data_IF_897401159789
#
_entry.id   IF_897401159789
#
_cell.length_a   1.000
_cell.length_b   1.000
_cell.length_c   1.000
_cell.angle_alpha   90.00
_cell.angle_beta   90.00
_cell.angle_gamma   90.00
#
_symmetry.space_group_name_H-M   'P 1'
#
loop_
_entity.id
_entity.type
_entity.pdbx_description
1 polymer ?
#
# COMPACT_ATOMS: atom_id res chain seq x y z
N UNK A 1 19.33 0.30 -8.72
CA UNK A 1 18.08 -0.95 -9.15
C UNK A 1 18.30 -1.74 -8.14
N UNK A 2 17.75 -2.02 -6.31
CA UNK A 2 17.89 -3.01 -5.62
C UNK A 2 17.90 -4.22 -6.10
N UNK A 3 18.99 -5.36 -5.63
CA UNK A 3 18.72 -6.30 -5.69
C UNK A 3 17.22 -7.14 -5.49
N UNK A 4 17.02 -8.06 -6.38
CA UNK A 4 15.75 -8.88 -5.78
C UNK A 4 15.77 -9.13 -4.51
N UNK A 5 16.55 -9.84 -3.69
CA UNK A 5 16.78 -10.76 -2.72
C UNK A 5 17.67 -9.55 -1.74
N UNK A 6 17.89 -8.53 -1.67
CA UNK A 6 18.85 -7.70 -0.84
C UNK A 6 18.55 -7.87 0.69
N UNK A 7 19.98 -8.66 0.90
CA UNK A 7 19.97 -9.00 2.45
C UNK A 7 20.38 -7.65 3.21
N UNK A 8 21.12 -6.80 2.85
CA UNK A 8 21.46 -5.73 3.84
C UNK A 8 20.16 -4.48 3.32
N UNK A 9 19.57 -4.40 4.27
CA UNK A 9 18.21 -3.57 4.27
C UNK A 9 18.65 -1.79 5.39
N UNK A 10 18.78 -0.98 4.83
CA UNK A 10 18.87 0.47 5.84
C UNK A 10 17.71 0.36 6.53
N UNK A 11 18.04 0.23 7.88
CA UNK A 11 17.17 1.09 8.79
C UNK A 11 17.47 2.24 9.50
N UNK A 12 16.97 3.36 9.81
CA UNK A 12 17.21 4.25 10.13
C UNK A 12 18.08 4.53 11.50
N UNK A 13 18.75 5.12 12.42
CA UNK A 13 18.91 4.85 13.27
C UNK A 13 18.30 5.16 14.67
N UNK A 14 17.09 5.76 14.32
CA UNK A 14 16.59 6.05 15.37
C UNK A 14 15.06 5.03 15.73
N UNK A 15 15.36 4.17 14.47
CA UNK A 15 14.25 2.85 14.55
C UNK A 15 14.53 1.84 15.12
N UNK A 16 13.88 1.81 16.38
CA UNK A 16 13.56 0.09 17.66
C UNK A 16 12.63 -0.22 17.26
N UNK A 17 12.54 -1.59 16.72
CA UNK A 17 11.44 -2.20 16.11
C UNK A 17 10.99 -2.73 17.47
N UNK A 18 10.83 -2.33 18.69
CA UNK A 18 10.11 -2.69 19.60
C UNK A 18 9.13 -1.68 20.27
N UNK A 19 9.17 -0.51 20.04
CA UNK A 19 8.92 0.90 19.74
C UNK A 19 8.07 1.10 18.64
N UNK A 20 8.43 1.12 17.63
CA UNK A 20 7.83 1.15 16.24
C UNK A 20 7.31 0.28 15.25
N UNK A 21 7.47 -1.03 16.00
CA UNK A 21 7.12 -2.28 15.48
C UNK A 21 7.06 -2.63 13.66
N UNK A 22 6.63 -1.66 13.36
CA UNK A 22 6.85 -2.00 11.22
C UNK A 22 7.57 -0.18 10.77
N UNK A 23 7.81 -0.17 10.25
CA UNK A 23 9.04 0.86 9.17
C UNK A 23 7.70 1.47 8.37
N UNK A 24 6.71 1.09 8.32
CA UNK A 24 5.58 1.87 7.85
C UNK A 24 4.77 2.68 9.15
N UNK A 25 4.76 1.99 10.23
CA UNK A 25 4.48 2.77 11.19
C UNK A 25 5.52 3.42 11.91
N UNK A 26 6.46 3.96 11.60
CA UNK A 26 8.00 4.79 12.00
C UNK A 26 7.46 5.88 10.90
N UNK A 27 7.42 5.81 9.97
CA UNK A 27 6.96 6.36 8.57
C UNK A 27 5.69 7.36 8.92
N UNK A 28 4.72 6.75 9.95
CA UNK A 28 3.11 7.74 9.84
C UNK A 28 2.50 7.06 9.04
N UNK A 29 2.61 5.90 7.83
CA UNK A 29 2.10 5.72 6.35
C UNK A 29 1.53 4.24 7.13
N UNK A 30 0.07 4.09 6.41
CA UNK A 30 -0.75 2.49 6.46
C UNK A 30 -0.47 2.25 5.51
N UNK A 31 -0.49 0.48 5.80
CA UNK A 31 0.34 -0.32 4.60
C UNK A 31 -0.61 -0.24 3.61
N UNK A 32 -2.07 0.16 3.52
CA UNK A 32 -2.96 -0.06 2.33
C UNK A 32 -2.97 1.45 1.94
N UNK A 33 -2.25 2.36 2.64
CA UNK A 33 -2.31 3.63 2.34
C UNK A 33 -3.50 4.28 1.66
N UNK A 34 -4.07 5.27 0.80
CA UNK A 34 -5.08 5.85 0.88
C UNK A 34 -6.78 4.82 0.59
N UNK A 35 -6.22 3.39 0.23
CA UNK A 35 -7.19 2.48 0.02
C UNK A 35 -8.08 2.52 1.38
N UNK A 36 -7.29 2.40 2.52
CA UNK A 36 -7.84 2.75 3.94
C UNK A 36 -8.37 3.80 4.62
N UNK A 37 -8.73 5.05 3.48
CA UNK A 37 -9.08 6.04 4.19
C UNK A 37 -10.58 6.01 5.05
N UNK A 38 -11.24 5.31 4.95
CA UNK A 38 -12.65 4.66 5.78
C UNK A 38 -12.43 3.62 6.45
N UNK A 39 -11.43 2.97 7.04
CA UNK A 39 -10.83 1.48 7.68
C UNK A 39 -11.96 1.80 8.85
N UNK A 40 -11.75 3.10 9.88
CA UNK A 40 -12.41 3.34 10.94
C UNK A 40 -13.82 2.67 10.66
N UNK A 41 -14.60 3.01 9.70
CA UNK A 41 -15.69 2.71 9.72
C UNK A 41 -15.67 1.31 8.96
N UNK A 42 -15.05 0.24 9.01
CA UNK A 42 -15.02 -1.39 8.38
C UNK A 42 -15.18 -0.90 7.41
N UNK A 43 -14.71 -0.11 6.31
CA UNK A 43 -14.85 -0.17 4.89
C UNK A 43 -13.73 -0.48 4.12
N UNK A 44 -13.21 -0.78 3.03
CA UNK A 44 -12.27 -0.81 2.60
C UNK A 44 -12.41 -0.62 1.05
N UNK A 45 -12.02 0.83 0.30
CA UNK A 45 -11.76 0.97 -1.35
C UNK A 45 -11.23 0.53 -1.64
N UNK A 46 -11.08 -0.23 -3.03
CA UNK A 46 -10.35 -0.96 -3.78
C UNK A 46 -11.06 -0.61 -5.03
N UNK A 47 -9.64 -0.47 -6.05
CA UNK A 47 -9.99 0.35 -7.60
C UNK A 47 -9.41 -1.04 -8.75
N UNK A 48 -10.03 -1.48 -9.22
CA UNK A 48 -9.75 -2.24 -10.20
C UNK A 48 -9.92 -1.54 -11.70
N UNK A 49 -8.73 -1.95 -12.23
CA UNK A 49 -8.30 -1.76 -13.85
C UNK A 49 -8.49 -2.67 -14.90
N UNK A 50 -9.15 -2.82 -15.28
CA UNK A 50 -8.95 -4.21 -16.39
C UNK A 50 -8.88 -3.28 -17.77
N UNK A 51 -7.89 -3.97 -18.75
CA UNK A 51 -8.66 -3.90 -20.37
C UNK A 51 -9.66 -4.36 -20.82
N UNK A 52 -9.85 -3.32 -21.84
CA UNK A 52 -10.87 -4.11 -22.43
C UNK A 52 -10.50 -5.36 -23.54
N UNK A 53 -11.12 -5.57 -23.79
CA UNK A 53 -10.55 -7.38 -24.75
C UNK A 53 -11.01 -6.28 -27.07
N UNK A 54 -11.41 -5.63 -26.68
CA UNK A 54 -11.82 -4.81 -28.03
C UNK A 54 -10.80 -3.77 -28.26
N UNK A 55 -10.36 -3.02 -27.43
CA UNK A 55 -9.87 -1.68 -27.67
C UNK A 55 -8.80 -1.15 -26.62
N UNK A 56 -8.24 -0.60 -26.98
CA UNK A 56 -6.98 -0.14 -26.04
C UNK A 56 -7.39 0.75 -24.83
N UNK A 57 -8.53 0.72 -24.22
CA UNK A 57 -9.08 1.76 -23.02
C UNK A 57 -9.23 0.73 -22.15
N UNK A 58 -8.97 1.24 -20.91
CA UNK A 58 -9.26 0.47 -19.52
C UNK A 58 -10.74 0.89 -19.59
N UNK A 59 -11.34 -0.17 -18.34
CA UNK A 59 -12.40 -0.49 -17.45
C UNK A 59 -11.95 -0.04 -16.07
N UNK A 60 -12.20 0.44 -15.21
CA UNK A 60 -12.20 1.27 -14.40
C UNK A 60 -13.56 0.95 -13.61
N UNK A 61 -13.24 0.49 -12.08
CA UNK A 61 -14.52 0.33 -11.18
C UNK A 61 -13.59 0.35 -9.90
N UNK A 62 -14.86 0.90 -9.18
CA UNK A 62 -14.39 1.09 -7.58
C UNK A 62 -15.37 0.74 -6.67
N UNK A 63 -14.99 0.22 -5.88
CA UNK A 63 -16.05 -0.62 -4.75
C UNK A 63 -16.74 1.21 -3.64
N UNK A 64 -17.99 1.04 -3.82
CA UNK A 64 -18.81 1.70 -3.58
C UNK A 64 -19.01 1.19 -1.78
N UNK A 65 -18.86 1.87 -0.82
CA UNK A 65 -19.40 1.45 0.34
C UNK A 65 -20.59 1.02 0.72
#
# INVERSE_FOLDING_TARGET
MGERKGTNKYYPPDFDPAKHGSLNKYHGSHPLRERARKLSQGILVIRFRMKCHLCVNHIELQTDP
#
